data_IF_521206091587
#
_entry.id   IF_521206091587
#
_cell.length_a   1.000
_cell.length_b   1.000
_cell.length_c   1.000
_cell.angle_alpha   90.00
_cell.angle_beta   90.00
_cell.angle_gamma   90.00
#
_symmetry.space_group_name_H-M   'P 1'
#
loop_
_entity.id
_entity.type
_entity.pdbx_description
1 polymer ?
#
# COMPACT_ATOMS: atom_id res chain seq x y z
N UNK A 1 -45.40 25.41 -86.41
CA UNK A 1 -44.97 25.48 -85.47
C UNK A 1 -45.73 24.96 -84.22
N UNK A 2 -45.97 23.11 -84.01
CA UNK A 2 -46.64 22.86 -82.92
C UNK A 2 -46.11 21.48 -82.37
N UNK A 3 -44.93 21.36 -82.94
CA UNK A 3 -44.68 19.65 -82.07
C UNK A 3 -43.38 20.00 -80.81
N UNK A 4 -42.69 21.21 -81.24
CA UNK A 4 -41.57 20.97 -80.13
C UNK A 4 -42.17 21.63 -78.80
N UNK A 5 -43.15 22.88 -78.81
CA UNK A 5 -43.70 23.10 -77.58
C UNK A 5 -44.21 21.48 -76.08
N UNK A 6 -45.22 20.40 -77.16
CA UNK A 6 -45.06 19.56 -76.83
C UNK A 6 -44.17 18.40 -76.35
N UNK A 7 -42.83 18.72 -77.21
CA UNK A 7 -42.00 17.77 -76.87
C UNK A 7 -41.10 18.13 -75.17
N UNK A 8 -40.87 19.74 -74.98
CA UNK A 8 -40.03 20.05 -74.10
C UNK A 8 -41.01 20.08 -72.80
N UNK A 9 -42.20 20.25 -73.11
CA UNK A 9 -43.53 20.32 -71.56
C UNK A 9 -43.58 18.87 -71.59
N UNK A 10 -43.60 17.52 -72.49
CA UNK A 10 -43.46 15.65 -71.65
C UNK A 10 -41.80 15.77 -71.37
N UNK A 11 -40.86 16.54 -71.77
CA UNK A 11 -39.34 15.87 -71.33
C UNK A 11 -39.09 16.65 -69.75
N UNK A 12 -39.90 17.98 -69.43
CA UNK A 12 -39.65 18.89 -68.26
C UNK A 12 -40.78 18.31 -67.49
N UNK A 13 -41.79 17.30 -67.43
CA UNK A 13 -42.36 16.38 -66.89
C UNK A 13 -41.83 15.10 -66.32
N UNK A 14 -41.47 14.26 -67.58
CA UNK A 14 -40.12 13.68 -67.09
C UNK A 14 -39.51 13.45 -65.77
N UNK A 15 -38.65 15.07 -66.53
CA UNK A 15 -37.52 15.34 -64.89
C UNK A 15 -38.22 15.84 -63.67
N UNK A 16 -39.43 16.15 -63.83
CA UNK A 16 -40.07 16.48 -62.62
C UNK A 16 -40.66 14.91 -61.85
N UNK A 17 -41.18 14.27 -62.27
CA UNK A 17 -41.36 12.92 -61.93
C UNK A 17 -40.14 12.06 -61.46
N UNK A 18 -39.23 11.98 -62.24
CA UNK A 18 -37.60 11.37 -61.88
C UNK A 18 -37.07 12.04 -60.88
N UNK A 19 -37.09 13.82 -60.03
CA UNK A 19 -36.82 14.58 -59.33
C UNK A 19 -37.53 14.14 -58.24
N UNK A 20 -38.86 13.77 -58.34
CA UNK A 20 -39.58 13.44 -56.98
C UNK A 20 -39.33 12.05 -56.91
N UNK A 21 -39.06 11.63 -57.37
CA UNK A 21 -39.10 9.83 -56.78
C UNK A 21 -37.63 9.94 -56.29
N UNK A 22 -36.71 10.74 -56.96
CA UNK A 22 -35.05 10.76 -55.98
C UNK A 22 -35.15 11.54 -54.92
N UNK A 23 -36.18 12.46 -54.59
CA UNK A 23 -36.36 12.75 -53.30
C UNK A 23 -36.99 12.02 -52.13
N UNK A 24 -38.27 11.12 -52.74
CA UNK A 24 -38.71 10.23 -51.77
C UNK A 24 -37.58 8.88 -51.29
N UNK A 25 -37.09 8.85 -52.38
CA UNK A 25 -35.92 7.71 -52.22
C UNK A 25 -35.08 8.20 -50.80
N UNK A 26 -34.64 9.68 -51.11
CA UNK A 26 -33.29 10.14 -50.12
C UNK A 26 -34.06 10.15 -48.65
N UNK A 27 -35.06 10.62 -48.53
CA UNK A 27 -36.11 11.07 -47.47
C UNK A 27 -36.52 9.37 -46.39
N UNK A 28 -36.46 8.43 -47.44
CA UNK A 28 -36.40 6.83 -47.00
C UNK A 28 -35.33 6.47 -46.26
N UNK A 29 -34.38 6.89 -46.87
CA UNK A 29 -32.64 6.42 -46.50
C UNK A 29 -32.34 7.97 -45.63
N UNK A 30 -32.65 8.83 -45.35
CA UNK A 30 -32.84 9.54 -43.94
C UNK A 30 -33.18 9.01 -42.93
N UNK A 31 -34.66 8.62 -43.10
CA UNK A 31 -35.50 7.90 -42.05
C UNK A 31 -34.72 6.62 -41.59
N UNK A 32 -34.16 5.58 -42.23
CA UNK A 32 -33.44 4.77 -41.91
C UNK A 32 -32.27 4.90 -41.41
N UNK A 33 -31.26 5.67 -41.71
CA UNK A 33 -30.27 6.11 -41.35
C UNK A 33 -30.93 7.02 -39.59
N UNK A 34 -31.70 7.72 -39.73
CA UNK A 34 -32.04 8.57 -38.77
C UNK A 34 -32.28 6.97 -37.40
N UNK A 35 -33.03 6.32 -37.61
CA UNK A 35 -34.10 4.71 -37.01
C UNK A 35 -32.53 4.20 -36.74
N UNK A 36 -31.45 3.90 -37.37
CA UNK A 36 -30.83 2.67 -37.19
C UNK A 36 -29.77 3.27 -36.42
N UNK A 37 -29.42 4.89 -36.48
CA UNK A 37 -28.58 5.12 -35.44
C UNK A 37 -28.85 5.59 -34.07
N UNK A 38 -30.06 5.47 -34.02
CA UNK A 38 -31.23 5.73 -32.53
C UNK A 38 -30.94 4.14 -31.69
N UNK A 39 -30.92 2.80 -32.50
CA UNK A 39 -31.11 1.86 -32.13
C UNK A 39 -29.51 1.99 -31.60
N UNK A 40 -28.77 1.96 -32.67
CA UNK A 40 -27.03 1.65 -31.70
C UNK A 40 -27.23 2.61 -30.97
N UNK A 41 -27.34 3.97 -30.82
CA UNK A 41 -26.97 4.49 -29.14
C UNK A 41 -28.04 4.10 -28.17
N UNK A 42 -29.12 3.28 -27.99
CA UNK A 42 -30.20 2.67 -26.97
C UNK A 42 -29.03 1.89 -26.85
N UNK A 43 -28.98 0.85 -27.39
CA UNK A 43 -27.95 -0.27 -27.56
C UNK A 43 -26.57 -0.09 -26.36
N UNK A 44 -26.02 0.97 -27.29
CA UNK A 44 -24.43 1.59 -26.62
C UNK A 44 -25.17 1.75 -25.21
N UNK A 45 -25.88 2.83 -24.71
CA UNK A 45 -26.50 3.09 -23.26
C UNK A 45 -26.81 2.11 -22.28
N UNK A 46 -27.24 1.25 -23.32
CA UNK A 46 -27.47 -0.08 -22.25
C UNK A 46 -26.26 -0.83 -21.56
N UNK A 47 -25.31 -0.94 -23.30
CA UNK A 47 -24.00 -1.33 -22.73
C UNK A 47 -23.24 -0.91 -21.55
N UNK A 48 -23.39 0.36 -21.59
CA UNK A 48 -22.57 0.82 -20.57
C UNK A 48 -22.78 1.41 -19.19
N UNK A 49 -24.38 1.06 -18.99
CA UNK A 49 -25.09 1.20 -17.93
C UNK A 49 -24.82 -0.28 -16.98
N UNK A 50 -24.71 -1.51 -18.10
CA UNK A 50 -24.16 -2.91 -17.51
C UNK A 50 -22.81 -2.46 -17.34
N UNK A 51 -21.75 -2.19 -17.89
CA UNK A 51 -20.66 -1.94 -17.41
C UNK A 51 -20.13 -1.28 -16.13
N UNK A 52 -21.11 -0.04 -16.18
CA UNK A 52 -20.80 0.80 -14.69
C UNK A 52 -21.02 -0.46 -13.76
N UNK A 53 -21.86 -0.76 -13.49
CA UNK A 53 -23.26 -1.59 -12.57
C UNK A 53 -21.69 -2.96 -12.16
N UNK A 54 -21.14 -3.76 -13.28
CA UNK A 54 -20.48 -4.64 -13.28
C UNK A 54 -18.78 -4.19 -12.63
N UNK A 55 -18.41 -3.00 -12.81
CA UNK A 55 -17.41 -2.52 -12.57
C UNK A 55 -17.36 -1.65 -10.47
N UNK A 56 -18.59 -1.67 -10.71
CA UNK A 56 -19.12 -0.97 -9.07
C UNK A 56 -18.93 -2.86 -8.22
N UNK A 57 -20.20 -3.54 -8.85
CA UNK A 57 -19.94 -4.87 -8.19
C UNK A 57 -18.22 -5.39 -7.84
N UNK A 58 -17.87 -5.50 -8.81
CA UNK A 58 -16.10 -5.83 -9.24
C UNK A 58 -15.49 -5.37 -7.89
N UNK A 59 -15.52 -3.61 -7.96
CA UNK A 59 -14.55 -3.09 -6.96
C UNK A 59 -15.12 -2.90 -5.31
N UNK A 60 -16.60 -2.93 -5.44
CA UNK A 60 -16.96 -3.64 -3.73
C UNK A 60 -16.67 -5.24 -3.39
N UNK A 61 -16.71 -6.03 -4.41
CA UNK A 61 -16.12 -7.47 -3.87
C UNK A 61 -14.92 -7.34 -3.57
N UNK A 62 -13.43 -6.32 -3.91
CA UNK A 62 -12.48 -7.01 -4.12
C UNK A 62 -12.40 -5.83 -2.65
N UNK A 63 -12.84 -4.42 -2.40
CA UNK A 63 -12.64 -3.89 -1.16
C UNK A 63 -12.89 -5.17 -0.08
N UNK A 64 -14.55 -5.70 0.42
CA UNK A 64 -14.67 -6.64 0.86
C UNK A 64 -13.51 -7.64 1.21
N UNK A 65 -13.35 -8.11 -0.17
CA UNK A 65 -12.36 -9.32 0.37
C UNK A 65 -10.85 -8.59 1.18
N UNK A 66 -10.54 -7.76 0.74
CA UNK A 66 -9.16 -7.09 1.25
C UNK A 66 -9.94 -6.71 2.63
N UNK A 67 -11.17 -5.78 3.13
CA UNK A 67 -11.19 -5.92 4.60
C UNK A 67 -11.52 -7.52 5.16
N UNK A 68 -11.75 -8.48 4.98
CA UNK A 68 -11.46 -9.55 5.40
C UNK A 68 -10.56 -10.15 5.71
N UNK A 69 -9.49 -9.73 4.68
CA UNK A 69 -8.29 -10.07 4.72
C UNK A 69 -7.84 -9.42 5.96
N UNK A 70 -7.37 -8.19 6.07
CA UNK A 70 -7.47 -7.31 6.90
C UNK A 70 -7.65 -8.04 8.14
N UNK A 71 -9.76 -7.97 8.88
CA UNK A 71 -9.39 -8.28 9.83
C UNK A 71 -9.06 -9.79 10.22
N UNK A 72 -9.41 -10.80 9.48
CA UNK A 72 -8.66 -12.09 9.02
C UNK A 72 -6.92 -12.15 10.00
N UNK A 73 -6.42 -11.03 9.35
CA UNK A 73 -4.73 -10.34 9.91
C UNK A 73 -5.06 -10.54 11.33
N UNK A 74 -5.61 -9.34 11.75
CA UNK A 74 -5.37 -8.83 13.39
C UNK A 74 -5.75 -10.04 14.10
N UNK A 75 -7.08 -10.79 13.55
CA UNK A 75 -7.71 -12.22 14.19
C UNK A 75 -6.74 -13.45 14.49
N UNK A 76 -5.58 -13.58 13.46
CA UNK A 76 -5.10 -14.55 13.50
C UNK A 76 -3.71 -13.70 14.28
N UNK A 77 -3.31 -12.63 14.20
CA UNK A 77 -2.70 -12.00 15.17
C UNK A 77 -2.74 -11.96 16.28
N UNK A 78 -3.44 -11.80 16.78
CA UNK A 78 -4.44 -11.79 18.50
C UNK A 78 -3.92 -13.01 19.13
N UNK A 79 -4.60 -14.29 18.27
CA UNK A 79 -4.48 -16.01 18.37
C UNK A 79 -2.83 -16.40 18.67
N UNK A 80 -2.10 -15.60 17.79
CA UNK A 80 -0.55 -16.05 17.69
C UNK A 80 0.10 -15.52 18.81
N UNK A 81 0.35 -13.92 19.46
CA UNK A 81 0.48 -14.22 20.38
C UNK A 81 0.47 -14.16 21.43
N UNK A 82 -1.07 -14.85 21.39
CA UNK A 82 -1.79 -15.63 23.09
C UNK A 82 -1.18 -16.85 23.05
N UNK A 83 0.00 -17.70 22.56
CA UNK A 83 0.10 -19.00 22.54
C UNK A 83 1.55 -19.26 22.80
N UNK A 84 2.56 -18.36 22.74
CA UNK A 84 4.16 -18.52 23.13
C UNK A 84 4.50 -17.20 23.13
N UNK A 85 4.37 -16.03 24.06
CA UNK A 85 5.04 -14.62 23.82
C UNK A 85 6.51 -14.75 24.40
N UNK A 86 7.59 -15.13 23.98
CA UNK A 86 9.00 -14.41 24.37
C UNK A 86 9.02 -13.28 24.47
N UNK A 87 8.64 -12.20 25.55
CA UNK A 87 8.42 -10.84 25.64
C UNK A 87 10.34 -11.16 26.38
N UNK A 88 10.77 -10.08 25.57
CA UNK A 88 12.44 -9.31 25.62
C UNK A 88 12.32 -8.24 26.25
N UNK A 89 12.39 -7.71 27.11
CA UNK A 89 13.16 -6.90 28.22
C UNK A 89 14.54 -6.20 27.13
N UNK A 90 13.86 -4.86 26.55
CA UNK A 90 15.08 -4.25 26.19
C UNK A 90 15.28 -2.71 26.82
N UNK A 91 16.54 -2.95 27.69
CA UNK A 91 16.73 -1.46 28.72
C UNK A 91 17.72 -0.77 28.18
N UNK A 92 17.12 0.84 27.91
CA UNK A 92 18.08 1.78 27.15
C UNK A 92 17.92 2.81 28.35
N UNK A 93 17.69 2.87 29.32
CA UNK A 93 17.57 3.54 30.31
C UNK A 93 18.33 4.73 30.80
N UNK A 94 19.87 3.72 31.22
CA UNK A 94 20.95 4.37 30.93
C UNK A 94 21.78 5.24 29.87
N UNK A 95 21.06 4.93 28.76
CA UNK A 95 21.54 6.26 27.37
C UNK A 95 20.50 7.21 27.31
N UNK A 96 21.64 8.64 26.33
CA UNK A 96 20.96 9.80 26.48
C UNK A 96 19.42 9.88 25.76
N UNK A 97 18.47 10.87 26.17
CA UNK A 97 17.00 10.56 25.91
C UNK A 97 16.68 11.42 24.88
N UNK A 98 18.01 12.24 24.70
CA UNK A 98 17.39 12.80 23.08
C UNK A 98 17.68 12.16 22.17
N UNK A 99 18.57 11.11 22.12
CA UNK A 99 19.04 9.66 21.08
C UNK A 99 18.31 8.70 20.77
N UNK A 100 18.13 8.20 19.77
CA UNK A 100 17.76 6.67 19.34
C UNK A 100 18.68 6.27 19.08
N UNK A 101 18.60 4.70 19.66
CA UNK A 101 19.61 3.52 19.28
C UNK A 101 19.23 2.37 18.47
N UNK A 102 19.73 1.71 17.91
CA UNK A 102 20.06 0.85 16.91
C UNK A 102 19.58 -0.38 18.36
N UNK A 103 18.80 -0.74 17.85
CA UNK A 103 18.48 -2.29 18.67
C UNK A 103 18.16 -3.12 17.17
N UNK A 104 19.42 -4.10 17.33
CA UNK A 104 19.85 -5.07 16.19
C UNK A 104 19.19 -6.62 16.53
N UNK A 105 18.31 -7.39 15.23
CA UNK A 105 18.17 -8.62 15.31
C UNK A 105 18.47 -9.27 13.93
N UNK A 106 19.08 -10.16 14.03
CA UNK A 106 20.25 -10.98 13.58
C UNK A 106 18.83 -12.05 12.25
N UNK A 107 19.18 -12.16 11.17
CA UNK A 107 18.55 -12.99 10.52
C UNK A 107 17.28 -13.06 10.28
N UNK A 108 16.43 -12.08 10.25
CA UNK A 108 14.82 -12.25 10.33
C UNK A 108 14.39 -12.71 9.48
N UNK A 109 13.49 -13.20 9.44
CA UNK A 109 12.42 -13.87 8.63
C UNK A 109 10.98 -14.32 9.32
N UNK A 110 10.49 -13.12 8.24
CA UNK A 110 9.03 -13.42 8.39
C UNK A 110 8.62 -12.80 10.53
N UNK A 111 9.42 -11.99 10.87
CA UNK A 111 9.57 -11.76 12.20
C UNK A 111 8.83 -10.29 12.16
N UNK A 112 7.73 -11.07 13.46
CA UNK A 112 6.96 -10.22 13.58
C UNK A 112 7.54 -9.43 14.94
N UNK A 113 7.42 -8.54 15.01
CA UNK A 113 8.15 -7.29 16.16
C UNK A 113 6.99 -6.04 16.42
N UNK A 114 6.63 -6.59 18.27
CA UNK A 114 5.47 -5.71 18.73
C UNK A 114 6.37 -4.97 19.83
N UNK A 115 6.13 -3.83 19.85
CA UNK A 115 6.70 -3.17 21.05
C UNK A 115 5.66 -2.28 22.09
N UNK A 116 5.70 -2.86 23.21
CA UNK A 116 4.32 -2.60 24.27
C UNK A 116 3.69 -1.52 24.47
N UNK A 117 2.72 -1.21 24.64
CA UNK A 117 2.06 0.05 25.03
C UNK A 117 2.48 1.09 25.97
N UNK A 118 3.04 0.51 27.29
CA UNK A 118 3.93 1.37 28.24
C UNK A 118 5.40 1.21 28.20
N UNK A 119 5.97 2.13 27.97
CA UNK A 119 7.51 2.37 27.33
C UNK A 119 7.85 2.51 29.01
N UNK A 120 6.45 3.17 29.73
CA UNK A 120 7.25 3.00 32.02
C UNK A 120 6.05 2.21 32.46
N UNK A 121 6.17 1.18 33.38
CA UNK A 121 5.89 0.69 34.61
C UNK A 121 5.78 1.69 35.97
N UNK A 122 6.67 2.22 35.38
CA UNK A 122 7.69 2.83 36.93
C UNK A 122 7.69 4.48 36.98
N UNK A 123 7.07 4.99 36.11
CA UNK A 123 6.65 6.76 36.04
C UNK A 123 5.17 7.58 35.53
N UNK A 124 4.88 7.88 36.22
CA UNK A 124 3.38 8.72 35.91
C UNK A 124 3.55 8.95 34.30
N UNK A 125 3.02 8.96 33.46
CA UNK A 125 2.75 9.69 32.28
C UNK A 125 3.99 9.46 31.32
N UNK A 126 4.59 8.62 31.39
CA UNK A 126 6.04 8.24 30.53
C UNK A 126 5.71 7.57 29.06
N UNK A 127 4.39 7.99 28.76
CA UNK A 127 4.11 7.75 27.11
C UNK A 127 3.34 6.40 27.01
N UNK A 128 2.60 6.80 25.99
CA UNK A 128 2.16 5.05 25.23
C UNK A 128 2.66 4.85 23.63
N UNK A 129 3.45 3.90 23.92
CA UNK A 129 4.03 3.40 22.33
C UNK A 129 3.30 1.94 22.55
N UNK A 130 2.40 2.05 21.30
CA UNK A 130 1.84 0.44 20.52
C UNK A 130 2.66 0.92 19.11
N UNK A 131 3.26 -0.20 18.92
CA UNK A 131 4.11 0.01 17.34
C UNK A 131 4.25 -1.85 17.23
N UNK A 132 3.99 -2.20 15.83
CA UNK A 132 3.92 -3.14 15.46
C UNK A 132 4.34 -3.38 13.76
N UNK A 133 5.15 -4.17 13.69
CA UNK A 133 6.76 -4.44 12.03
C UNK A 133 6.26 -5.41 11.96
N UNK A 134 6.49 -6.05 10.54
CA UNK A 134 7.50 -7.33 10.08
C UNK A 134 8.09 -7.23 9.61
N UNK A 135 9.49 -7.61 10.01
CA UNK A 135 10.72 -7.87 9.53
C UNK A 135 11.19 -8.81 8.89
N UNK A 136 11.97 -8.76 7.43
CA UNK A 136 12.28 -9.48 6.72
C UNK A 136 13.36 -9.17 5.76
N UNK A 137 14.72 -10.28 6.38
CA UNK A 137 16.42 -10.11 6.34
C UNK A 137 16.97 -11.00 6.44
N UNK A 138 17.22 -12.26 5.30
CA UNK A 138 17.22 -13.71 6.02
C UNK A 138 18.51 -13.60 4.71
N UNK A 139 18.72 -13.05 3.96
CA UNK A 139 19.33 -12.76 2.26
C UNK A 139 20.38 -11.75 2.15
N UNK A 140 20.47 -10.94 2.90
CA UNK A 140 21.91 -10.28 3.01
C UNK A 140 21.66 -8.81 1.91
N UNK A 141 20.09 -8.53 2.54
CA UNK A 141 19.43 -7.34 1.83
C UNK A 141 18.72 -7.62 0.56
N UNK A 142 18.94 -8.89 0.07
CA UNK A 142 18.75 -9.24 -1.33
C UNK A 142 17.30 -9.62 -1.63
N UNK A 143 17.10 -10.09 -2.23
CA UNK A 143 15.38 -10.28 -3.01
C UNK A 143 14.19 -10.56 -2.37
N UNK A 144 14.38 -10.54 -1.18
CA UNK A 144 13.14 -10.48 -0.44
C UNK A 144 13.57 -9.56 1.01
N UNK A 145 14.17 -8.56 0.82
CA UNK A 145 14.05 -7.36 1.94
C UNK A 145 12.58 -6.55 2.30
N UNK A 146 11.91 -6.95 3.50
CA UNK A 146 10.72 -5.75 4.11
C UNK A 146 11.24 -5.26 5.54
N UNK A 147 10.35 -4.20 5.76
CA UNK A 147 10.08 -4.27 6.82
C UNK A 147 8.43 -2.94 6.97
N UNK A 148 7.47 -4.25 6.91
CA UNK A 148 6.24 -3.70 7.09
C UNK A 148 5.56 -3.37 8.52
N UNK A 149 5.19 -2.15 8.38
CA UNK A 149 4.30 -1.29 9.51
C UNK A 149 2.48 -1.85 9.05
N UNK A 150 2.45 -2.12 10.75
CA UNK A 150 0.78 -2.57 10.97
C UNK A 150 0.00 -1.58 11.28
N UNK A 151 0.49 -0.97 12.44
CA UNK A 151 0.10 -0.69 13.89
C UNK A 151 0.89 0.45 14.26
N UNK A 152 0.04 1.79 14.60
CA UNK A 152 1.41 2.55 15.35
C UNK A 152 0.36 3.42 16.25
N UNK A 153 0.81 3.99 17.29
CA UNK A 153 0.75 4.97 18.77
C UNK A 153 1.31 5.49 19.24
N UNK A 154 1.20 6.58 19.08
CA UNK A 154 2.56 7.61 20.28
C UNK A 154 1.90 8.50 20.84
N UNK A 155 2.06 8.56 22.00
CA UNK A 155 1.25 10.09 22.89
C UNK A 155 2.53 10.83 22.99
N UNK A 156 2.23 12.36 22.07
CA UNK A 156 3.29 13.47 22.80
C UNK A 156 4.86 13.57 22.80
N UNK A 157 5.66 12.69 22.11
CA UNK A 157 6.79 12.02 22.22
C UNK A 157 6.81 11.22 21.40
N UNK A 158 7.98 11.33 19.92
CA UNK A 158 8.67 10.08 19.15
C UNK A 158 9.42 9.19 20.02
N UNK A 159 8.94 7.51 19.78
CA UNK A 159 9.88 6.68 20.42
C UNK A 159 10.60 6.04 20.07
N UNK A 160 10.05 6.07 18.57
CA UNK A 160 11.11 5.53 17.41
C UNK A 160 11.63 6.25 16.66
N UNK A 161 12.83 6.20 16.14
CA UNK A 161 13.33 7.02 15.46
C UNK A 161 13.77 6.73 13.94
N UNK A 162 13.31 5.52 13.64
CA UNK A 162 14.22 4.79 12.22
C UNK A 162 13.80 3.35 12.38
N UNK A 163 13.44 2.71 11.44
CA UNK A 163 13.49 1.16 11.15
C UNK A 163 14.32 1.15 9.91
N UNK A 164 15.14 0.07 9.63
CA UNK A 164 15.42 -0.45 8.64
C UNK A 164 15.44 -2.31 8.50
N UNK A 165 14.76 -2.66 7.35
CA UNK A 165 14.78 -4.65 7.46
C UNK A 165 16.28 -4.52 7.17
N UNK A 166 17.43 -3.91 6.02
CA UNK A 166 18.85 -4.46 6.21
C UNK A 166 19.25 -3.01 6.27
N UNK A 167 19.28 -2.88 7.93
CA UNK A 167 20.58 -2.25 8.32
C UNK A 167 21.99 -2.14 8.12
N UNK A 168 22.17 -3.62 8.38
CA UNK A 168 23.40 -4.29 7.54
C UNK A 168 23.01 -5.63 7.03
N UNK A 169 23.74 -6.10 6.00
CA UNK A 169 23.62 -7.35 5.61
C UNK A 169 22.85 -8.33 5.63
N UNK A 170 22.66 -9.06 7.40
CA UNK A 170 21.80 -9.85 7.85
C UNK A 170 21.31 -9.24 8.71
N UNK A 171 20.99 -7.96 9.23
CA UNK A 171 20.70 -7.44 10.58
C UNK A 171 19.21 -6.35 10.29
N UNK A 172 18.17 -6.97 10.83
CA UNK A 172 17.30 -5.73 11.23
C UNK A 172 17.08 -4.59 12.34
N UNK A 173 16.88 -3.58 12.37
CA UNK A 173 16.97 -2.47 13.26
C UNK A 173 15.91 -1.74 13.28
N UNK A 174 15.53 -1.48 14.79
CA UNK A 174 14.67 -0.24 15.12
C UNK A 174 15.50 0.47 16.21
N UNK A 175 15.20 1.89 15.71
CA UNK A 175 16.36 3.24 16.77
C UNK A 175 15.09 3.13 17.87
N UNK A 176 15.51 2.91 18.96
CA UNK A 176 14.59 3.23 19.45
C UNK A 176 15.29 4.81 21.26
N UNK A 177 14.27 5.67 21.68
CA UNK A 177 14.76 6.68 22.28
C UNK A 177 15.58 5.79 23.39
N UNK A 178 16.71 6.82 23.62
CA UNK A 178 17.43 6.21 24.97
C UNK A 178 16.67 6.83 26.08
N UNK A 179 16.70 6.58 27.41
CA UNK A 179 16.49 6.87 28.50
C UNK A 179 15.05 6.03 28.66
N UNK A 180 14.87 5.06 28.68
CA UNK A 180 13.55 4.49 28.03
C UNK A 180 13.77 2.82 28.22
N UNK A 181 12.82 2.53 28.53
CA UNK A 181 12.83 0.95 28.66
C UNK A 181 11.88 0.40 28.19
N UNK A 182 11.79 -0.84 27.24
CA UNK A 182 10.68 -1.23 26.38
C UNK A 182 10.53 -3.03 26.55
N UNK A 183 9.57 -3.45 25.88
CA UNK A 183 8.96 -4.90 25.76
C UNK A 183 8.71 -5.22 24.70
N UNK A 184 9.73 -5.84 23.98
CA UNK A 184 9.44 -6.42 22.99
C UNK A 184 8.90 -7.86 22.71
N UNK A 185 7.71 -7.72 21.65
CA UNK A 185 6.79 -9.19 21.82
C UNK A 185 7.50 -9.68 20.28
N UNK A 186 8.03 -10.98 20.08
CA UNK A 186 9.02 -11.55 18.79
C UNK A 186 7.89 -13.04 18.55
N UNK A 187 7.44 -12.67 16.99
CA UNK A 187 7.08 -14.23 17.15
C UNK A 187 7.81 -14.07 15.36
N UNK A 188 7.95 -15.57 15.04
CA UNK A 188 9.19 -15.71 13.90
C UNK A 188 9.98 -16.06 14.21
N UNK A 189 10.92 -16.31 13.23
CA UNK A 189 12.15 -16.44 13.31
C UNK A 189 13.53 -15.45 13.07
N UNK A 190 14.53 -15.65 14.10
CA UNK A 190 15.53 -14.76 13.93
C UNK A 190 16.91 -15.75 14.70
N UNK A 191 18.13 -15.42 14.25
CA UNK A 191 19.32 -15.87 14.78
C UNK A 191 19.64 -15.22 16.04
N UNK A 192 19.63 -14.11 16.67
CA UNK A 192 20.29 -13.09 17.76
C UNK A 192 19.33 -12.24 17.97
N UNK A 193 18.81 -12.38 19.23
CA UNK A 193 17.36 -11.57 19.94
C UNK A 193 18.21 -10.06 19.82
N UNK A 194 17.21 -8.73 20.51
CA UNK A 194 17.60 -7.73 20.23
C UNK A 194 18.79 -7.39 21.00
N UNK A 195 19.61 -7.35 20.36
CA UNK A 195 21.29 -6.31 20.58
C UNK A 195 20.97 -4.68 20.92
N UNK A 196 21.37 -4.18 21.60
CA UNK A 196 21.14 -2.43 21.56
C UNK A 196 22.99 -2.12 20.97
N UNK A 197 23.05 -1.37 20.17
CA UNK A 197 23.91 -0.48 19.59
C UNK A 197 24.43 0.45 20.32
N UNK A 198 25.04 0.75 20.99
CA UNK A 198 25.13 1.85 22.02
C UNK A 198 26.59 2.52 21.44
N UNK A 199 27.37 2.34 20.54
CA UNK A 199 27.76 3.09 20.02
C UNK A 199 28.25 3.04 18.37
N UNK A 200 28.14 4.31 17.65
CA UNK A 200 29.01 3.94 16.20
C UNK A 200 30.10 3.38 15.85
N UNK A 201 30.98 2.97 16.97
CA UNK A 201 32.44 1.84 16.46
C UNK A 201 32.08 0.80 16.88
N UNK A 202 30.97 0.34 17.61
CA UNK A 202 30.66 -0.73 17.87
C UNK A 202 30.55 -2.00 17.08
N UNK A 203 30.99 -3.13 16.53
CA UNK A 203 30.83 -3.94 15.46
C UNK A 203 29.41 -4.68 15.67
N UNK A 204 28.53 -4.39 14.50
CA UNK A 204 26.83 -5.03 14.45
C UNK A 204 26.65 -6.44 13.53
N UNK A 205 27.35 -6.87 13.06
CA UNK A 205 27.97 -7.28 11.67
C UNK A 205 29.65 -7.73 11.26
N UNK A 206 29.48 -9.19 11.42
CA UNK A 206 31.49 -8.82 10.72
C UNK A 206 30.96 -10.01 9.44
N UNK A 207 30.77 -9.85 8.31
CA UNK A 207 30.57 -10.76 7.07
C UNK A 207 32.19 -10.87 6.30
N UNK A 208 33.13 -12.20 6.35
CA UNK A 208 34.05 -12.29 6.15
C UNK A 208 35.09 -11.58 6.50
N UNK A 209 35.63 -10.38 6.08
CA UNK A 209 36.91 -9.27 6.50
C UNK A 209 36.03 -7.87 7.02
N UNK A 210 34.46 -7.67 6.33
CA UNK A 210 34.17 -6.20 6.26
C UNK A 210 33.51 -6.28 7.66
N UNK A 211 33.37 -5.21 8.35
CA UNK A 211 32.89 -4.82 9.51
C UNK A 211 31.53 -3.68 9.14
N UNK A 212 30.60 -4.32 9.85
CA UNK A 212 29.18 -3.38 9.85
C UNK A 212 28.98 -2.43 11.16
N UNK A 213 28.22 -1.53 10.80
CA UNK A 213 28.56 -0.78 11.88
C UNK A 213 26.99 0.41 11.46
N UNK A 214 26.53 0.68 13.10
CA UNK A 214 25.49 1.64 12.98
C UNK A 214 25.28 2.50 13.84
N UNK A 215 24.69 3.71 13.97
CA UNK A 215 24.87 4.97 14.52
C UNK A 215 23.64 5.27 15.33
N UNK A 216 23.66 5.62 15.82
CA UNK A 216 22.57 6.78 17.19
C UNK A 216 22.08 7.39 16.31
N UNK A 217 20.82 8.25 15.95
CA UNK A 217 20.56 9.13 15.68
C UNK A 217 19.86 10.15 16.56
N UNK A 218 19.56 11.37 16.38
CA UNK A 218 18.88 11.97 17.16
C UNK A 218 17.76 12.86 16.38
N UNK A 219 17.07 12.38 15.28
CA UNK A 219 16.22 12.59 14.40
C UNK A 219 15.41 11.79 14.13
N UNK A 220 14.37 11.80 13.62
CA UNK A 220 12.83 10.82 13.47
C UNK A 220 12.78 11.42 12.07
N UNK A 221 13.66 9.62 11.16
CA UNK A 221 13.32 9.68 9.89
C UNK A 221 11.47 9.82 9.08
N UNK A 222 11.49 10.93 8.05
CA UNK A 222 10.31 10.96 7.75
C UNK A 222 9.04 9.94 7.57
N UNK A 223 9.86 8.58 7.36
CA UNK A 223 9.17 7.14 6.73
C UNK A 223 8.22 6.52 8.54
N UNK A 224 9.04 7.26 9.42
CA UNK A 224 8.55 6.79 10.64
C UNK A 224 7.33 6.97 10.92
N UNK A 225 7.32 8.17 10.39
CA UNK A 225 6.01 9.19 10.86
C UNK A 225 5.06 9.15 9.88
N UNK A 226 3.78 8.92 10.47
CA UNK A 226 2.59 8.30 9.98
C UNK A 226 1.94 8.30 8.33
N UNK A 227 1.60 7.19 7.75
CA UNK A 227 0.81 6.93 6.97
C UNK A 227 1.47 6.79 5.35
N UNK A 228 2.27 6.31 5.54
CA UNK A 228 3.37 5.40 4.67
C UNK A 228 3.85 4.19 4.76
N UNK A 229 3.38 2.83 4.37
CA UNK A 229 3.74 1.33 4.36
C UNK A 229 5.32 1.63 4.33
N UNK A 230 5.84 1.23 4.58
CA UNK A 230 7.74 1.37 4.60
C UNK A 230 7.57 0.52 2.97
N UNK A 231 7.71 0.32 1.83
CA UNK A 231 8.06 -0.30 0.83
C UNK A 231 9.33 0.32 1.02
N UNK A 232 9.92 -1.38 1.46
CA UNK A 232 11.58 -1.77 0.85
C UNK A 232 11.89 -1.33 -0.70
N UNK A 233 13.11 -0.56 -0.77
CA UNK A 233 13.27 -0.56 -2.12
C UNK A 233 14.22 -1.85 -1.79
#
# INVERSE_FOLDING_TARGET
MSNEHTTITESLAKVATRANELCNTVDAQINNIKNTLKAEQDALQAKKTQFDAQAASSISQYQGKMDDFIESGDNRYQKTLSKSDFIVPVDLKHLDDTKFYPVALHHCKMLDLRIERYVHDDITSGGILDYFVQLQNWSNGGDFTFAKQFHHFYSHRAFVGKIAAASTPYTSSVWLRGGWSYKFYLNGQYSKGPVIIESETQVVERIASTDYFLAPITEVQPHVAANNFILGV
#
